data_IF_851885613193
#
_entry.id   IF_851885613193
#
_cell.length_a   1.000
_cell.length_b   1.000
_cell.length_c   1.000
_cell.angle_alpha   90.00
_cell.angle_beta   90.00
_cell.angle_gamma   90.00
#
_symmetry.space_group_name_H-M   'P 1'
#
loop_
_entity.id
_entity.type
_entity.pdbx_description
1 polymer ?
#
# COMPACT_ATOMS: atom_id res chain seq x y z
N UNK A 1 -4.31 6.17 -19.11
CA UNK A 1 -4.36 5.13 -18.79
C UNK A 1 -5.12 4.85 -17.35
N UNK A 2 -4.04 4.87 -16.32
CA UNK A 2 -4.55 4.47 -14.93
C UNK A 2 -6.30 4.99 -14.52
N UNK A 3 -6.20 6.20 -14.58
CA UNK A 3 -7.41 6.65 -14.64
C UNK A 3 -8.77 6.15 -15.36
N UNK A 4 -8.53 5.75 -16.53
CA UNK A 4 -9.17 5.16 -17.33
C UNK A 4 -9.70 3.20 -17.22
N UNK A 5 -8.53 2.56 -15.85
CA UNK A 5 -8.42 1.75 -15.48
C UNK A 5 -9.77 1.37 -14.77
N UNK A 6 -9.38 2.23 -13.52
CA UNK A 6 -10.10 3.25 -12.37
C UNK A 6 -11.99 3.76 -12.29
N UNK A 7 -11.98 4.15 -13.23
CA UNK A 7 -13.56 4.54 -14.02
C UNK A 7 -13.88 2.88 -14.43
N UNK A 8 -13.22 1.95 -14.82
CA UNK A 8 -14.00 0.46 -15.86
C UNK A 8 -14.17 -0.27 -14.80
N UNK A 9 -13.66 -0.26 -13.26
CA UNK A 9 -13.68 -1.11 -12.34
C UNK A 9 -15.64 -1.22 -11.98
N UNK A 10 -15.89 -2.49 -11.73
CA UNK A 10 -16.52 -2.85 -11.73
C UNK A 10 -17.39 -3.01 -9.84
N UNK A 11 -18.54 -2.56 -9.52
CA UNK A 11 -18.56 -2.71 -8.14
C UNK A 11 -19.73 -3.99 -7.81
N UNK A 12 -19.65 -4.71 -7.07
CA UNK A 12 -20.37 -5.69 -6.59
C UNK A 12 -19.55 -6.58 -5.27
N UNK A 13 -20.83 -7.70 -5.37
CA UNK A 13 -21.23 -8.27 -4.18
C UNK A 13 -21.08 -9.99 -4.21
N UNK A 14 -20.05 -10.34 -4.15
CA UNK A 14 -20.54 -11.97 -4.35
C UNK A 14 -20.07 -12.78 -5.31
N UNK A 15 -19.92 -14.02 -5.65
CA UNK A 15 -19.63 -14.43 -6.96
C UNK A 15 -20.46 -14.29 -7.66
N UNK A 16 -21.85 -14.61 -7.79
CA UNK A 16 -22.56 -14.00 -9.36
C UNK A 16 -22.97 -13.07 -10.16
N UNK A 17 -22.13 -12.10 -9.25
CA UNK A 17 -21.36 -10.67 -10.17
C UNK A 17 -20.17 -10.24 -10.59
N UNK A 18 -19.45 -11.15 -10.05
CA UNK A 18 -18.10 -11.64 -10.72
C UNK A 18 -17.23 -10.33 -10.38
N UNK A 19 -17.38 -8.96 -9.14
CA UNK A 19 -16.87 -7.62 -9.33
C UNK A 19 -15.60 -7.96 -9.20
N UNK A 20 -15.09 -6.28 -9.64
CA UNK A 20 -13.72 -6.17 -9.38
C UNK A 20 -13.08 -5.65 -8.14
N UNK A 21 -14.14 -4.73 -7.41
CA UNK A 21 -14.40 -4.74 -6.04
C UNK A 21 -15.55 -4.84 -5.31
N UNK A 22 -15.05 -5.30 -4.30
CA UNK A 22 -16.40 -5.28 -3.03
C UNK A 22 -16.33 -4.23 -2.11
N UNK A 23 -17.31 -4.32 -0.80
CA UNK A 23 -17.52 -2.82 -0.19
C UNK A 23 -16.46 -3.14 1.09
N UNK A 24 -16.25 -1.82 1.39
CA UNK A 24 -15.42 -1.83 2.57
C UNK A 24 -16.25 -2.42 4.39
N UNK A 25 -15.21 -3.05 4.88
CA UNK A 25 -15.35 -4.46 6.34
C UNK A 25 -16.47 -3.41 6.82
N UNK A 26 -16.36 -2.03 7.25
CA UNK A 26 -17.45 -1.47 8.21
C UNK A 26 -17.44 0.20 7.67
N UNK A 27 -19.23 0.89 8.06
CA UNK A 27 -19.05 2.21 7.74
C UNK A 27 -18.18 3.05 8.41
N UNK A 28 -17.55 2.84 9.39
CA UNK A 28 -16.59 3.71 10.29
C UNK A 28 -15.34 3.86 9.45
N UNK A 29 -15.50 2.67 8.77
CA UNK A 29 -13.84 3.08 8.21
C UNK A 29 -14.36 3.18 6.65
N UNK A 30 -15.46 3.73 6.02
CA UNK A 30 -15.88 4.18 5.30
C UNK A 30 -15.95 5.85 5.51
N UNK A 31 -16.31 6.17 6.30
CA UNK A 31 -16.37 7.49 6.73
C UNK A 31 -15.20 8.20 7.07
N UNK A 32 -14.06 7.46 8.03
CA UNK A 32 -12.78 7.86 7.93
C UNK A 32 -12.31 8.38 6.88
N UNK A 33 -12.23 7.44 5.80
CA UNK A 33 -11.86 7.36 4.46
C UNK A 33 -11.90 8.71 3.51
N UNK A 34 -13.51 8.95 4.08
CA UNK A 34 -14.10 10.12 3.42
C UNK A 34 -13.88 11.38 3.90
N UNK A 35 -13.44 10.94 5.07
CA UNK A 35 -13.22 12.39 5.99
C UNK A 35 -11.70 12.80 5.35
N UNK A 36 -10.46 11.53 4.96
CA UNK A 36 -9.71 11.72 4.54
C UNK A 36 -9.24 12.41 3.41
N UNK A 37 -10.66 11.99 2.30
CA UNK A 37 -10.59 12.55 1.22
C UNK A 37 -10.38 13.77 1.25
N UNK A 38 -11.74 14.23 2.34
CA UNK A 38 -12.36 15.82 2.61
C UNK A 38 -11.52 17.13 2.57
N UNK A 39 -10.34 16.19 3.61
CA UNK A 39 -9.38 16.90 4.74
C UNK A 39 -8.26 17.38 3.20
N UNK A 40 -8.02 16.24 2.58
CA UNK A 40 -7.08 16.37 1.59
C UNK A 40 -7.09 17.78 0.47
N UNK A 41 -8.75 17.55 0.11
CA UNK A 41 -8.71 18.32 -1.22
C UNK A 41 -9.05 20.07 -0.70
N UNK A 42 -9.49 20.17 0.76
CA UNK A 42 -9.50 21.58 1.86
C UNK A 42 -8.17 21.96 1.64
N UNK A 43 -6.84 20.80 2.07
CA UNK A 43 -5.78 21.38 1.60
C UNK A 43 -4.83 21.49 0.36
N UNK A 44 -5.42 21.13 -0.44
CA UNK A 44 -5.19 21.86 -2.11
C UNK A 44 -5.04 20.32 -3.03
N UNK A 45 -5.27 19.06 -2.50
CA UNK A 45 -5.25 17.58 -3.08
C UNK A 45 -6.44 17.98 -4.23
N UNK A 46 -6.01 17.43 -5.17
CA UNK A 46 -7.15 17.24 -6.47
C UNK A 46 -8.50 15.74 -6.83
N UNK A 47 -8.90 16.09 -6.66
CA UNK A 47 -9.93 14.58 -6.97
C UNK A 47 -10.07 14.18 -8.32
N UNK A 48 -9.49 13.28 -8.77
CA UNK A 48 -9.47 13.14 -10.67
C UNK A 48 -10.48 12.17 -10.48
N UNK A 49 -11.09 11.49 -9.74
CA UNK A 49 -11.99 10.52 -9.73
C UNK A 49 -12.84 9.75 -8.52
N UNK A 50 -13.80 9.25 -8.10
CA UNK A 50 -14.55 8.96 -6.74
C UNK A 50 -14.80 9.83 -5.65
N UNK A 51 -14.44 9.50 -5.00
CA UNK A 51 -14.38 10.06 -3.71
C UNK A 51 -16.06 10.19 -2.98
N UNK A 52 -16.67 9.12 -3.19
CA UNK A 52 -18.45 9.36 -2.87
C UNK A 52 -18.97 7.97 -2.52
N UNK A 53 -19.63 8.09 -2.25
CA UNK A 53 -20.65 6.42 -1.65
C UNK A 53 -21.60 6.67 -3.41
N UNK A 54 -21.68 5.03 -3.89
CA UNK A 54 -21.98 5.16 -5.57
C UNK A 54 -23.28 5.41 -5.30
N UNK A 55 -24.06 5.77 -6.18
CA UNK A 55 -25.31 6.13 -6.51
C UNK A 55 -26.26 4.55 -6.68
N UNK A 56 -25.46 3.54 -7.89
CA UNK A 56 -26.01 2.66 -7.45
C UNK A 56 -26.08 1.53 -6.70
N UNK A 57 -25.27 2.14 -5.60
CA UNK A 57 -24.85 1.34 -4.23
C UNK A 57 -24.99 2.41 -2.86
N UNK A 58 -26.59 2.30 -2.65
CA UNK A 58 -26.73 3.74 -1.45
C UNK A 58 -26.45 2.86 -0.29
N UNK A 59 -26.86 2.11 -0.08
CA UNK A 59 -26.94 1.16 1.57
C UNK A 59 -25.85 0.40 1.54
N UNK A 60 -25.22 0.10 2.31
CA UNK A 60 -23.75 -0.59 2.56
C UNK A 60 -22.46 0.25 2.85
N UNK A 61 -21.80 -0.52 2.74
CA UNK A 61 -20.24 0.51 2.88
C UNK A 61 -19.34 0.77 1.62
N UNK A 62 -20.16 0.93 1.12
CA UNK A 62 -19.60 1.32 -0.46
C UNK A 62 -19.00 2.50 -0.29
N UNK A 63 -17.39 2.86 -1.18
CA UNK A 63 -17.15 4.27 -1.50
C UNK A 63 -15.99 3.74 -2.93
N UNK A 64 -16.71 4.44 -4.20
CA UNK A 64 -15.98 4.57 -5.21
C UNK A 64 -14.47 4.49 -5.25
N UNK A 65 -13.78 3.37 -6.49
CA UNK A 65 -12.57 3.38 -6.50
C UNK A 65 -12.10 5.10 -6.48
N UNK A 66 -11.37 5.79 -5.80
CA UNK A 66 -10.66 6.93 -6.08
C UNK A 66 -9.74 7.18 -6.37
N UNK A 67 -9.05 8.14 -7.20
CA UNK A 67 -7.80 8.60 -7.59
C UNK A 67 -7.52 10.06 -7.07
N UNK A 68 -6.43 10.52 -6.43
CA UNK A 68 -6.65 11.56 -5.74
C UNK A 68 -4.81 12.33 -6.58
N UNK A 69 -4.70 13.10 -6.91
CA UNK A 69 -3.42 14.32 -7.54
C UNK A 69 -3.04 14.94 -6.27
N UNK A 70 -1.86 16.20 -6.85
CA UNK A 70 -1.41 17.18 -6.11
C UNK A 70 -1.64 16.94 -4.47
N UNK A 71 -0.73 15.63 -4.14
CA UNK A 71 -0.71 15.33 -2.80
C UNK A 71 0.68 15.89 -2.31
N UNK A 72 0.95 16.42 -1.14
CA UNK A 72 2.87 16.79 -0.28
C UNK A 72 2.49 15.90 0.60
N UNK A 73 3.30 15.57 0.97
CA UNK A 73 3.94 14.94 2.17
C UNK A 73 3.90 15.53 3.54
N UNK A 74 2.80 16.62 3.91
CA UNK A 74 1.94 17.50 4.54
C UNK A 74 0.84 17.12 4.73
N UNK A 75 -0.13 16.54 4.19
CA UNK A 75 -1.36 16.05 4.09
C UNK A 75 -1.30 14.87 4.91
N UNK A 76 -3.12 14.62 5.50
CA UNK A 76 -3.15 14.05 6.31
C UNK A 76 -2.56 12.06 5.45
N UNK A 77 -3.52 12.21 4.06
CA UNK A 77 -3.27 11.14 3.39
C UNK A 77 -2.12 10.80 2.62
N UNK A 78 -1.06 11.78 3.24
CA UNK A 78 0.11 10.45 2.76
C UNK A 78 1.03 10.18 4.16
N UNK A 79 0.43 10.60 5.02
CA UNK A 79 1.14 10.23 6.60
C UNK A 79 0.63 9.38 7.06
N UNK A 80 -1.52 8.83 6.70
CA UNK A 80 -2.00 7.85 7.57
C UNK A 80 -2.31 6.61 6.47
N UNK A 81 -2.66 5.51 7.11
CA UNK A 81 -2.67 4.64 6.31
C UNK A 81 -4.36 4.59 5.59
N UNK A 82 -4.51 4.67 4.30
CA UNK A 82 -5.82 4.78 4.22
C UNK A 82 -6.84 3.90 4.08
N UNK A 83 -6.01 2.64 3.92
CA UNK A 83 -6.81 1.14 4.39
C UNK A 83 -8.23 0.84 3.50
N UNK A 84 -8.32 1.36 2.26
CA UNK A 84 -8.98 1.34 1.51
C UNK A 84 -8.91 2.04 0.07
N UNK A 85 -9.76 1.54 -1.14
CA UNK A 85 -10.09 1.92 -2.17
C UNK A 85 -9.45 3.54 -2.53
N UNK A 86 -8.46 4.21 -2.38
CA UNK A 86 -7.98 5.49 -3.03
C UNK A 86 -6.77 5.46 -3.41
N UNK A 87 -6.49 5.74 -4.76
CA UNK A 87 -4.32 6.19 -4.66
C UNK A 87 -4.70 7.20 -4.97
N UNK A 88 -3.84 7.79 -4.12
CA UNK A 88 -2.77 8.94 -4.11
C UNK A 88 -1.54 9.11 -4.65
N UNK A 89 -1.73 10.19 -5.32
CA UNK A 89 -0.67 10.26 -6.77
C UNK A 89 0.37 11.44 -6.58
N UNK A 90 1.47 11.50 -6.07
CA UNK A 90 2.50 12.19 -6.09
C UNK A 90 3.42 12.68 -6.91
N UNK A 91 3.79 13.90 -7.69
CA UNK A 91 4.97 13.81 -8.51
C UNK A 91 6.37 14.11 -7.74
N UNK A 92 7.76 13.53 -8.45
CA UNK A 92 8.74 13.66 -8.10
C UNK A 92 9.75 14.55 -9.33
N UNK A 93 10.45 14.97 -8.80
CA UNK A 93 12.06 15.37 -9.52
C UNK A 93 12.86 14.87 -9.93
N UNK A 94 13.64 14.17 -8.85
CA UNK A 94 14.45 13.16 -9.10
C UNK A 94 14.49 11.91 -8.02
N UNK A 95 15.43 11.17 -8.16
CA UNK A 95 15.41 9.73 -7.81
C UNK A 95 15.78 9.91 -6.25
N UNK A 96 16.64 10.94 -5.27
CA UNK A 96 16.62 11.33 -4.28
C UNK A 96 15.37 11.74 -3.43
N UNK A 97 14.83 13.09 -4.28
CA UNK A 97 13.51 13.10 -3.88
C UNK A 97 12.47 12.15 -3.51
N UNK A 98 12.07 11.44 -4.95
CA UNK A 98 11.27 10.01 -4.24
C UNK A 98 11.61 8.88 -3.30
N UNK A 99 13.10 8.57 -3.12
CA UNK A 99 13.44 7.94 -2.10
C UNK A 99 13.17 8.50 -0.24
N UNK A 100 13.77 9.73 -0.64
CA UNK A 100 13.16 10.61 0.96
C UNK A 100 11.79 10.39 1.04
N UNK A 101 10.95 10.57 0.31
CA UNK A 101 9.50 10.74 0.19
C UNK A 101 9.29 9.31 0.50
N UNK A 102 9.35 8.47 0.06
CA UNK A 102 9.25 6.77 0.06
C UNK A 102 9.35 6.26 1.85
N UNK A 103 11.06 6.76 2.19
CA UNK A 103 11.15 6.23 3.55
C UNK A 103 10.20 7.06 4.60
N UNK A 104 9.70 8.04 3.83
CA UNK A 104 9.32 9.25 5.35
C UNK A 104 8.16 8.35 6.00
N UNK A 105 7.58 7.70 5.96
CA UNK A 105 6.42 6.79 5.83
C UNK A 105 6.76 6.03 7.36
N UNK A 106 5.79 5.67 8.40
CA UNK A 106 6.18 4.89 9.53
C UNK A 106 5.94 3.71 9.70
N UNK A 107 5.63 3.20 7.53
CA UNK A 107 5.37 1.73 7.73
C UNK A 107 6.21 1.29 6.63
N UNK A 108 6.54 0.00 6.66
CA UNK A 108 7.67 -1.01 5.85
C UNK A 108 7.61 -2.28 5.52
N UNK A 109 6.16 -2.45 5.19
CA UNK A 109 5.94 -3.75 4.69
C UNK A 109 6.58 -3.98 3.24
N UNK A 110 5.95 -3.42 2.18
CA UNK A 110 6.20 -3.44 0.54
C UNK A 110 6.49 -2.55 -0.14
N UNK A 111 7.36 -2.38 -1.03
CA UNK A 111 7.15 -1.24 -1.93
C UNK A 111 7.65 -2.18 -3.37
N UNK A 112 7.33 -0.98 -4.28
CA UNK A 112 6.90 -1.44 -5.92
C UNK A 112 7.72 -0.01 -6.54
N UNK A 113 8.53 -1.07 -7.53
CA UNK A 113 9.45 -0.32 -8.40
C UNK A 113 9.04 -0.90 -9.40
N UNK A 114 8.50 0.21 -10.85
CA UNK A 114 8.27 -0.16 -11.98
C UNK A 114 9.38 0.49 -13.17
N UNK A 115 10.45 -0.08 -13.64
CA UNK A 115 11.60 0.76 -14.40
C UNK A 115 12.23 -0.21 -15.03
N UNK A 116 12.81 -0.08 -15.79
CA UNK A 116 13.86 -0.92 -17.21
C UNK A 116 15.58 -0.47 -16.59
N UNK A 117 15.09 0.76 -15.90
CA UNK A 117 16.79 1.14 -15.99
C UNK A 117 17.30 0.26 -14.38
N UNK A 118 18.28 -0.43 -14.59
CA UNK A 118 19.12 -1.07 -13.73
C UNK A 118 19.64 -0.60 -12.84
N UNK A 119 20.33 0.71 -13.38
CA UNK A 119 20.78 1.66 -12.03
C UNK A 119 19.77 2.17 -11.18
N UNK A 120 18.71 2.26 -11.17
CA UNK A 120 17.40 2.56 -10.71
C UNK A 120 16.94 1.31 -9.78
N UNK A 121 16.74 0.33 -10.38
CA UNK A 121 16.41 -0.88 -9.89
C UNK A 121 17.72 -1.29 -8.50
N UNK A 122 19.00 -1.17 -8.52
CA UNK A 122 19.59 -1.29 -7.60
C UNK A 122 19.80 -0.13 -6.45
N UNK A 123 19.79 1.29 -6.87
CA UNK A 123 19.51 2.25 -6.40
C UNK A 123 18.49 2.26 -5.10
N UNK A 124 17.27 1.80 -5.39
CA UNK A 124 16.07 1.55 -5.06
C UNK A 124 15.65 0.48 -3.98
N UNK A 125 16.37 -0.62 -4.70
CA UNK A 125 16.57 -1.90 -3.95
C UNK A 125 17.34 -1.75 -2.70
N UNK A 126 18.72 -1.30 -2.41
CA UNK A 126 19.44 -1.28 -1.27
C UNK A 126 19.06 0.31 -0.46
N UNK A 127 18.29 1.18 -0.85
CA UNK A 127 17.84 1.99 -0.30
C UNK A 127 16.35 2.49 0.51
N UNK A 128 15.41 2.06 -0.32
CA UNK A 128 13.82 1.24 0.13
C UNK A 128 13.88 0.63 1.61
N UNK A 129 13.27 1.34 2.68
CA UNK A 129 13.08 1.04 4.21
C UNK A 129 11.81 0.69 3.47
N UNK A 130 11.85 -0.60 3.61
CA UNK A 130 10.90 -1.93 3.22
C UNK A 130 11.55 -3.14 3.68
N UNK A 131 10.63 -4.01 3.94
CA UNK A 131 10.37 -5.55 4.18
C UNK A 131 10.72 -6.50 2.57
N UNK A 132 10.17 -5.73 1.94
CA UNK A 132 10.31 -6.12 0.38
C UNK A 132 10.26 -4.72 -0.40
N UNK A 133 11.01 -5.43 -1.50
CA UNK A 133 11.36 -4.12 -2.51
C UNK A 133 10.77 -5.07 -4.10
N UNK A 134 9.98 -5.02 -4.69
CA UNK A 134 8.95 -5.60 -5.81
C UNK A 134 9.04 -4.91 -7.38
N UNK A 135 10.23 -5.59 -7.95
CA UNK A 135 10.48 -4.63 -9.66
C UNK A 135 9.82 -5.15 -10.18
N UNK A 136 9.02 -4.28 -11.09
CA UNK A 136 8.47 -4.71 -11.98
C UNK A 136 7.04 -5.76 -12.27
N UNK A 137 6.72 -5.80 -11.39
CA UNK A 137 5.63 -7.24 -10.98
C UNK A 137 6.09 -7.45 -9.69
N UNK A 138 4.72 -8.45 -9.07
CA UNK A 138 4.26 -8.93 -7.73
C UNK A 138 5.15 -10.33 -7.78
N UNK A 139 5.84 -10.81 -7.21
CA UNK A 139 6.33 -12.15 -7.17
C UNK A 139 6.13 -13.11 -5.28
N UNK A 140 5.72 -13.88 -5.20
CA UNK A 140 4.96 -14.17 -4.18
C UNK A 140 5.42 -15.93 -4.06
N UNK A 141 6.47 -16.21 -3.41
CA UNK A 141 7.05 -17.62 -2.68
C UNK A 141 7.12 -17.77 -1.60
N UNK A 142 6.93 -18.92 -1.00
CA UNK A 142 6.76 -19.29 0.26
C UNK A 142 8.66 -19.74 1.03
N UNK A 143 9.69 -19.52 -0.32
CA UNK A 143 10.85 -19.13 0.05
C UNK A 143 11.60 -17.95 0.31
N UNK A 144 10.47 -17.04 -0.20
CA UNK A 144 10.77 -15.76 0.22
C UNK A 144 10.58 -15.14 1.39
N UNK A 145 11.68 -15.00 2.49
CA UNK A 145 10.52 -13.95 3.66
C UNK A 145 9.80 -12.81 3.34
N UNK A 146 8.28 -12.81 4.03
CA UNK A 146 7.80 -12.10 4.05
C UNK A 146 7.16 -11.52 5.33
N UNK A 147 7.73 -10.09 5.22
CA UNK A 147 7.47 -9.26 6.66
C UNK A 147 8.00 -7.46 6.48
N UNK A 148 7.26 -7.01 7.51
CA UNK A 148 7.43 -5.66 7.54
C UNK A 148 8.94 -5.28 8.51
N UNK A 149 8.92 -3.59 8.35
CA UNK A 149 9.95 -3.07 9.47
C UNK A 149 9.18 -1.71 9.90
N UNK A 150 9.86 -1.03 10.84
CA UNK A 150 8.51 -0.31 11.50
C UNK A 150 7.80 -0.47 11.99
N UNK A 151 6.77 0.36 11.88
CA UNK A 151 5.29 0.38 12.51
C UNK A 151 4.96 -1.20 11.65
N UNK A 152 5.07 -1.41 10.59
CA UNK A 152 4.48 -2.41 10.13
C UNK A 152 4.65 -3.99 10.20
N UNK A 153 5.56 -4.25 11.72
CA UNK A 153 5.55 -5.51 12.33
C UNK A 153 7.21 -5.70 12.86
N UNK A 154 6.93 -7.27 13.13
CA UNK A 154 8.30 -7.46 13.58
C UNK A 154 8.06 -9.00 12.86
N UNK A 155 9.20 -9.89 12.79
CA UNK A 155 8.92 -11.39 12.33
C UNK A 155 8.94 -11.34 10.66
N UNK A 156 8.94 -12.48 10.50
CA UNK A 156 8.75 -12.89 8.90
C UNK A 156 7.60 -13.94 9.24
N UNK A 157 6.71 -13.90 7.84
CA UNK A 157 5.64 -15.15 7.43
C UNK A 157 7.24 -15.61 6.07
N UNK A 158 6.29 -16.90 5.92
CA UNK A 158 7.82 -17.40 4.60
C UNK A 158 8.66 -17.62 5.12
N UNK A 159 9.80 -18.55 4.08
CA UNK A 159 10.72 -18.91 4.12
C UNK A 159 11.46 -19.44 5.36
N UNK A 160 12.48 -20.08 5.73
CA UNK A 160 12.97 -20.73 6.66
C UNK A 160 13.16 -19.88 7.74
N UNK A 161 13.37 -18.21 7.88
CA UNK A 161 13.27 -17.26 8.50
C UNK A 161 12.31 -17.04 9.58
N UNK A 162 11.11 -17.53 9.00
CA UNK A 162 10.11 -17.47 10.20
C UNK A 162 9.82 -19.23 11.28
N UNK A 163 10.64 -20.08 10.80
CA UNK A 163 10.88 -20.61 11.55
C UNK A 163 12.07 -20.33 13.09
N UNK A 164 12.33 -19.06 12.88
CA UNK A 164 12.82 -19.14 13.94
C UNK A 164 12.51 -18.35 15.46
N UNK A 165 10.83 -17.51 14.55
CA UNK A 165 10.16 -17.14 15.57
C UNK A 165 9.19 -18.38 16.36
N UNK A 166 9.47 -19.50 16.27
CA UNK A 166 8.78 -20.47 16.77
C UNK A 166 9.62 -21.49 17.14
N UNK A 167 11.42 -21.42 17.25
CA UNK A 167 12.02 -22.33 17.59
C UNK A 167 12.87 -21.13 18.66
N UNK A 168 13.56 -21.91 20.15
CA UNK A 168 14.20 -21.66 20.75
C UNK A 168 15.83 -22.33 20.46
N UNK A 169 16.97 -21.65 20.72
CA UNK A 169 17.96 -21.60 20.21
C UNK A 169 18.80 -22.21 21.62
N UNK A 170 19.56 -23.35 21.54
CA UNK A 170 20.17 -24.28 22.82
C UNK A 170 21.82 -24.34 22.70
N UNK A 171 22.16 -23.96 23.09
CA UNK A 171 23.82 -24.11 22.70
C UNK A 171 24.22 -25.50 24.16
N UNK A 172 24.63 -26.50 23.42
CA UNK A 172 25.28 -27.66 24.11
C UNK A 172 26.55 -27.66 23.89
N UNK A 173 27.52 -27.54 24.92
CA UNK A 173 28.91 -27.58 24.81
C UNK A 173 29.57 -29.02 25.63
N UNK A 174 30.39 -29.88 24.88
CA UNK A 174 30.78 -31.06 25.72
C UNK A 174 32.61 -30.87 25.77
N UNK A 175 33.15 -30.61 26.95
CA UNK A 175 34.63 -30.96 26.88
C UNK A 175 35.39 -32.56 27.19
N UNK A 176 35.94 -32.64 26.39
CA UNK A 176 36.24 -33.87 26.41
C UNK A 176 37.99 -34.25 26.68
#
# INVERSE_FOLDING_TARGET
EYLNRVKNLKLGFGENQNPDMGPLITSKSRDRILDLIDDTLKNGGKLEYGGKIPENHPIGNWLEPTVITNISDKMRIFNEEIFGPVASIMKFSSDDEVLTLANKTDYGLASYIFTTNEKRINFFSENLEFGEVQVNGIKYAIYLPHGGIKESGIGHDCSYLALNDYLTKKRISVAL
#
